data_IF_675307168055
#
_entry.id   IF_675307168055
#
_cell.length_a   1.000
_cell.length_b   1.000
_cell.length_c   1.000
_cell.angle_alpha   90.00
_cell.angle_beta   90.00
_cell.angle_gamma   90.00
#
_symmetry.space_group_name_H-M   'P 1'
#
loop_
_entity.id
_entity.type
_entity.pdbx_description
1 polymer ?
#
# COMPACT_ATOMS: atom_id res chain seq x y z
N UNK A 1 31.72 16.85 17.96
CA UNK A 1 31.73 17.12 16.25
C UNK A 1 30.55 15.52 15.93
N UNK A 2 29.81 15.11 16.05
CA UNK A 2 28.85 16.53 15.03
C UNK A 2 27.36 16.00 16.04
N UNK A 3 26.38 16.73 16.62
CA UNK A 3 25.26 16.49 17.07
C UNK A 3 24.32 16.20 16.06
N UNK A 4 24.30 14.50 15.49
CA UNK A 4 23.07 14.49 14.91
C UNK A 4 21.44 14.49 15.68
N UNK A 5 21.00 15.50 15.26
CA UNK A 5 19.98 15.98 15.29
C UNK A 5 18.83 15.09 14.84
N UNK A 6 18.57 14.10 15.70
CA UNK A 6 17.01 12.90 14.98
C UNK A 6 15.83 13.65 14.76
N UNK A 7 15.95 13.77 13.53
CA UNK A 7 14.82 14.57 12.82
C UNK A 7 13.40 14.41 13.25
N UNK A 8 12.72 14.92 14.32
CA UNK A 8 11.25 15.12 14.71
C UNK A 8 10.81 14.15 13.50
N UNK A 9 10.53 12.78 13.61
CA UNK A 9 9.06 12.06 12.36
C UNK A 9 7.84 12.64 12.95
N UNK A 10 7.26 13.97 12.90
CA UNK A 10 6.14 14.11 13.20
C UNK A 10 5.36 14.74 11.73
N UNK A 11 5.83 14.71 10.71
CA UNK A 11 5.13 15.18 8.72
C UNK A 11 4.97 13.69 8.69
N UNK A 12 4.11 13.70 7.03
CA UNK A 12 4.35 13.07 6.13
C UNK A 12 5.58 12.46 5.63
N UNK A 13 6.26 13.60 4.99
CA UNK A 13 7.52 13.57 4.25
C UNK A 13 8.33 13.30 5.25
N UNK A 14 8.89 13.38 6.43
CA UNK A 14 9.67 13.26 7.11
C UNK A 14 9.30 11.52 7.61
N UNK A 15 8.32 10.99 7.73
CA UNK A 15 8.05 9.39 8.01
C UNK A 15 8.44 8.93 6.35
N UNK A 16 7.98 9.36 5.61
CA UNK A 16 8.22 8.81 4.59
C UNK A 16 9.90 8.73 4.05
N UNK A 17 10.35 9.76 3.95
CA UNK A 17 11.99 9.81 4.02
C UNK A 17 12.64 8.78 4.72
N UNK A 18 12.33 8.92 6.27
CA UNK A 18 12.98 7.90 7.33
C UNK A 18 12.93 6.49 6.70
N UNK A 19 11.48 5.95 6.48
CA UNK A 19 11.42 4.68 5.98
C UNK A 19 12.16 4.20 4.67
N UNK A 20 11.58 5.06 3.52
CA UNK A 20 12.55 4.73 2.09
C UNK A 20 13.73 5.03 2.20
N UNK A 21 14.39 5.82 3.09
CA UNK A 21 16.03 5.90 3.36
C UNK A 21 16.28 4.38 4.11
N UNK A 22 15.82 4.02 4.97
CA UNK A 22 16.72 3.43 6.36
C UNK A 22 16.07 1.65 5.72
N UNK A 23 14.93 1.31 5.04
CA UNK A 23 14.88 0.20 4.82
C UNK A 23 14.11 0.22 3.07
N UNK A 24 14.42 1.29 2.47
CA UNK A 24 14.07 0.82 0.62
C UNK A 24 12.70 0.60 0.24
N UNK A 25 12.26 0.65 -0.68
CA UNK A 25 11.21 0.14 -1.18
C UNK A 25 10.79 -1.06 -1.35
N UNK A 26 9.64 -1.83 -0.44
CA UNK A 26 9.30 -3.02 -0.94
C UNK A 26 8.94 -3.77 -2.05
N UNK A 27 9.20 -4.50 -2.42
CA UNK A 27 9.63 -5.31 -3.55
C UNK A 27 8.98 -6.38 -2.97
N UNK A 28 9.83 -7.44 -1.87
CA UNK A 28 9.47 -8.70 -1.44
C UNK A 28 8.65 -8.47 -0.28
N UNK A 29 7.71 -9.48 0.17
CA UNK A 29 7.17 -9.73 2.03
C UNK A 29 8.32 -9.52 2.52
N UNK A 30 8.15 -8.75 3.92
CA UNK A 30 8.91 -8.41 5.27
C UNK A 30 9.43 -10.04 5.32
N UNK A 31 10.70 -10.17 5.78
CA UNK A 31 11.12 -11.23 6.18
C UNK A 31 10.59 -11.55 7.88
N UNK A 32 9.72 -10.28 8.54
CA UNK A 32 9.68 -10.43 9.57
C UNK A 32 7.88 -10.20 9.60
N UNK A 33 7.35 -10.42 10.76
CA UNK A 33 5.76 -10.55 9.84
C UNK A 33 5.38 -9.23 11.18
N UNK A 34 6.09 -8.21 11.82
CA UNK A 34 6.30 -7.32 12.58
C UNK A 34 6.99 -6.18 11.60
N UNK A 35 5.92 -4.78 12.33
CA UNK A 35 6.59 -3.67 11.54
C UNK A 35 8.08 -3.11 11.45
N UNK A 36 9.22 -2.44 10.87
CA UNK A 36 10.39 -2.35 11.09
C UNK A 36 10.67 -1.49 12.71
N UNK A 37 9.71 -1.07 12.28
CA UNK A 37 9.50 0.08 14.01
C UNK A 37 8.36 0.18 14.56
N UNK A 38 7.92 -0.48 15.50
CA UNK A 38 6.31 -0.41 16.09
C UNK A 38 6.47 0.87 16.84
N UNK A 39 7.09 2.02 17.29
CA UNK A 39 6.99 2.75 17.61
C UNK A 39 6.62 4.19 16.66
N UNK A 40 6.78 4.31 15.36
CA UNK A 40 6.27 4.68 14.14
C UNK A 40 4.96 4.22 13.55
N UNK A 41 4.03 2.62 14.10
CA UNK A 41 3.18 2.77 13.64
C UNK A 41 1.68 3.70 14.31
N UNK A 42 1.98 4.29 15.92
CA UNK A 42 1.28 5.12 16.79
C UNK A 42 1.45 6.61 16.03
N UNK A 43 3.06 6.95 15.80
CA UNK A 43 3.15 8.26 14.74
C UNK A 43 2.42 8.46 13.60
N UNK A 44 2.30 7.29 13.04
CA UNK A 44 1.81 7.61 11.76
C UNK A 44 0.42 7.74 11.78
N UNK A 45 -0.61 6.79 12.54
CA UNK A 45 -1.83 7.31 12.67
C UNK A 45 -1.98 8.56 13.40
N UNK A 46 -0.89 8.99 14.45
CA UNK A 46 -1.48 10.39 14.88
C UNK A 46 -1.18 11.64 13.81
N UNK A 47 -0.68 11.41 13.13
CA UNK A 47 -0.72 12.06 11.81
C UNK A 47 -2.29 12.85 11.32
N UNK A 48 -3.18 11.53 11.46
CA UNK A 48 -4.61 11.27 11.10
C UNK A 48 -4.53 12.29 9.60
N UNK A 49 -4.12 11.35 8.37
CA UNK A 49 -3.35 11.87 7.44
C UNK A 49 -4.75 11.24 6.23
N UNK A 50 -5.15 11.73 5.50
CA UNK A 50 -6.06 11.03 3.92
C UNK A 50 -5.64 9.09 4.85
N UNK A 51 -6.78 8.45 4.53
CA UNK A 51 -6.25 7.32 4.96
C UNK A 51 -5.27 6.80 3.82
N UNK A 52 -5.24 7.03 2.49
CA UNK A 52 -4.23 6.17 1.24
C UNK A 52 -2.79 6.58 2.11
N UNK A 53 -2.93 7.87 2.32
CA UNK A 53 -1.20 8.59 2.87
C UNK A 53 -0.95 7.26 4.16
N UNK A 54 -1.88 7.54 5.10
CA UNK A 54 -1.52 6.43 6.12
C UNK A 54 -1.15 4.92 5.85
N UNK A 55 -2.18 4.51 5.04
CA UNK A 55 -1.80 3.44 4.65
C UNK A 55 -0.46 3.46 3.87
N UNK A 56 0.20 4.13 3.05
CA UNK A 56 1.14 4.01 2.80
C UNK A 56 2.07 4.22 3.69
N UNK A 57 2.18 4.67 4.90
CA UNK A 57 3.09 4.95 5.34
C UNK A 57 3.21 3.57 6.36
N UNK A 58 1.95 2.82 6.60
CA UNK A 58 2.32 1.51 7.57
C UNK A 58 2.35 0.27 6.20
N UNK A 59 2.53 0.42 4.96
CA UNK A 59 3.21 -0.54 3.83
C UNK A 59 4.55 -0.24 3.95
N UNK A 60 5.08 1.24 3.93
CA UNK A 60 6.47 1.34 3.60
C UNK A 60 7.17 0.96 5.32
N UNK A 61 6.40 1.35 6.58
CA UNK A 61 6.79 0.40 7.77
C UNK A 61 6.65 -0.95 8.11
N UNK A 62 6.22 -1.98 6.77
CA UNK A 62 6.05 -3.25 7.58
C UNK A 62 4.51 -3.72 8.32
N UNK A 63 4.36 -2.45 8.70
CA UNK A 63 2.95 -2.60 9.38
C UNK A 63 1.42 -2.89 8.78
N UNK A 64 1.61 -4.23 7.65
CA UNK A 64 0.49 -4.75 7.12
C UNK A 64 -0.82 -5.09 7.87
N UNK A 65 -0.69 -5.22 9.33
CA UNK A 65 -2.37 -5.05 9.98
C UNK A 65 -3.08 -3.70 10.10
N UNK A 66 -2.29 -2.53 10.12
CA UNK A 66 -2.83 -1.30 10.00
C UNK A 66 -3.07 -0.76 8.76
N UNK A 67 -2.61 -1.04 7.56
CA UNK A 67 -2.07 -1.27 6.25
C UNK A 67 -3.68 -1.65 6.13
N UNK A 68 -3.97 -2.91 5.99
CA UNK A 68 -5.20 -3.88 5.51
C UNK A 68 -6.37 -3.13 6.46
N UNK A 69 -6.61 -2.67 7.89
CA UNK A 69 -7.84 -1.70 8.48
C UNK A 69 -7.85 -0.98 7.56
N UNK A 70 -6.84 0.48 7.11
CA UNK A 70 -7.12 1.30 6.45
C UNK A 70 -7.85 0.78 5.24
N UNK A 71 -7.47 0.28 4.11
CA UNK A 71 -7.43 -0.80 2.69
C UNK A 71 -9.01 -1.18 2.97
N UNK A 72 -9.56 -1.93 3.74
CA UNK A 72 -10.70 -2.21 3.81
C UNK A 72 -11.91 -1.25 4.02
N UNK A 73 -11.50 -0.25 4.82
CA UNK A 73 -12.96 1.09 4.65
C UNK A 73 -12.83 1.80 3.49
N UNK A 74 -11.76 1.84 2.08
CA UNK A 74 -11.62 2.19 1.03
C UNK A 74 -11.68 1.25 -0.01
N UNK A 75 -12.15 -0.22 0.17
CA UNK A 75 -12.20 -1.15 -0.92
C UNK A 75 -13.26 -1.04 -2.26
N UNK A 76 -14.62 0.05 -1.87
CA UNK A 76 -14.91 0.48 -2.72
C UNK A 76 -14.87 1.32 -3.76
N UNK A 77 -15.77 1.51 -4.56
CA UNK A 77 -15.94 2.58 -5.16
C UNK A 77 -16.72 3.82 -4.69
N UNK A 78 -16.62 4.78 -4.94
CA UNK A 78 -15.50 6.06 -5.54
C UNK A 78 -14.38 5.82 -5.39
N UNK A 79 -13.67 5.36 -4.15
CA UNK A 79 -12.33 5.33 -3.57
C UNK A 79 -11.45 4.51 -4.52
N UNK A 80 -11.31 4.85 -5.39
CA UNK A 80 -9.78 4.03 -6.67
C UNK A 80 -9.20 4.39 -5.52
N UNK A 81 -8.22 5.48 -5.34
CA UNK A 81 -6.83 5.37 -4.63
C UNK A 81 -7.01 4.19 -3.31
N UNK A 82 -7.93 4.17 -2.71
CA UNK A 82 -7.90 2.87 -1.78
C UNK A 82 -7.83 1.73 -2.30
N UNK A 83 -8.98 1.40 -3.41
CA UNK A 83 -8.67 -0.07 -4.28
C UNK A 83 -7.55 -0.14 -4.30
N UNK A 84 -6.84 0.56 -5.10
CA UNK A 84 -5.46 0.92 -5.99
C UNK A 84 -4.16 0.41 -4.33
N UNK A 85 -4.35 1.27 -3.97
CA UNK A 85 -3.20 1.19 -2.35
C UNK A 85 -3.47 -0.43 -1.99
N UNK A 86 -4.73 -0.78 -2.23
CA UNK A 86 -5.41 -2.01 -1.80
C UNK A 86 -4.44 -3.15 -2.46
N UNK A 87 -4.10 -3.46 -3.71
CA UNK A 87 -3.83 -4.03 -4.65
C UNK A 87 -1.61 -3.96 -3.95
N UNK A 88 -1.26 -3.20 -4.03
CA UNK A 88 0.25 -2.27 -3.79
C UNK A 88 0.05 -3.47 -2.80
N UNK A 89 -0.56 -3.28 -1.26
CA UNK A 89 -0.62 -3.96 -0.27
C UNK A 89 -0.22 -5.40 -0.54
N UNK A 90 -1.07 -6.10 -1.40
CA UNK A 90 -1.34 -7.67 -1.72
C UNK A 90 0.17 -7.70 -2.81
N UNK A 91 0.39 -6.64 -3.58
CA UNK A 91 1.69 -7.22 -3.91
C UNK A 91 3.26 -7.10 -3.00
N UNK A 92 2.92 -5.98 -1.79
CA UNK A 92 3.73 -6.89 -0.96
C UNK A 92 3.90 -7.48 -0.01
N UNK A 93 2.70 -7.74 0.50
CA UNK A 93 2.45 -9.52 0.94
C UNK A 93 2.84 -11.07 0.20
N UNK A 94 3.09 -10.78 -1.55
CA UNK A 94 3.44 -11.44 -1.96
C UNK A 94 2.08 -12.44 -2.26
N UNK A 95 1.06 -11.66 -2.26
CA UNK A 95 -0.01 -12.18 -2.71
C UNK A 95 -0.62 -11.73 -4.51
N UNK A 96 -0.05 -12.12 -5.34
CA UNK A 96 0.15 -11.34 -6.93
C UNK A 96 -1.13 -11.62 -7.36
N UNK A 97 -1.75 -12.96 -7.13
CA UNK A 97 -2.74 -12.67 -7.65
C UNK A 97 -4.32 -11.87 -7.35
N UNK A 98 -4.23 -11.52 -6.17
CA UNK A 98 -4.94 -10.40 -5.07
C UNK A 98 -4.32 -9.42 -6.37
N UNK A 99 -3.19 -8.87 -6.25
CA UNK A 99 -2.73 -7.82 -6.66
C UNK A 99 -2.99 -7.51 -7.88
N UNK A 100 -3.24 -8.54 -9.31
CA UNK A 100 -3.41 -8.57 -10.35
C UNK A 100 -4.92 -8.19 -10.44
N UNK A 101 -5.79 -8.07 -9.77
CA UNK A 101 -7.25 -8.62 -9.73
C UNK A 101 -7.32 -7.16 -9.21
N UNK A 102 -7.03 -6.27 -8.19
CA UNK A 102 -7.03 -4.97 -7.77
C UNK A 102 -6.65 -4.15 -8.84
N UNK A 103 -5.58 -4.53 -9.49
CA UNK A 103 -4.81 -3.27 -10.77
C UNK A 103 -5.77 -3.25 -11.64
N UNK A 104 -6.47 -4.82 -12.43
CA UNK A 104 -7.12 -4.70 -13.03
C UNK A 104 -8.58 -3.42 -13.21
N UNK A 105 -9.21 -3.78 -11.33
CA UNK A 105 -10.09 -3.27 -11.42
C UNK A 105 -10.18 -1.90 -10.78
N UNK A 106 -8.97 -1.04 -10.80
CA UNK A 106 -8.85 0.46 -10.76
C UNK A 106 -7.73 1.21 -12.45
N UNK A 107 -7.56 0.04 -12.82
CA UNK A 107 -6.73 0.72 -14.43
C UNK A 107 -6.80 1.87 -14.90
N UNK A 108 -8.55 1.87 -14.75
CA UNK A 108 -8.86 3.21 -15.62
C UNK A 108 -8.63 4.57 -14.67
N UNK A 109 -8.81 4.37 -13.37
CA UNK A 109 -8.49 5.86 -12.51
C UNK A 109 -7.33 6.46 -12.61
N UNK A 110 -7.90 7.58 -12.20
CA UNK A 110 -6.41 8.76 -12.45
C UNK A 110 -5.44 8.35 -11.14
N UNK A 111 -5.44 7.97 -10.30
CA UNK A 111 -4.57 7.29 -9.46
C UNK A 111 -3.32 6.18 -10.30
N UNK A 112 -4.28 4.84 -10.73
CA UNK A 112 -3.87 4.01 -11.13
C UNK A 112 -2.45 4.56 -12.53
N UNK A 113 -3.48 5.15 -13.24
CA UNK A 113 -2.63 5.56 -14.42
C UNK A 113 -1.53 6.57 -14.41
N UNK A 114 -1.48 7.61 -13.38
CA UNK A 114 -0.20 8.29 -12.31
C UNK A 114 0.65 7.40 -12.34
N UNK A 115 0.79 6.27 -12.08
CA UNK A 115 1.56 5.35 -11.45
C UNK A 115 2.47 4.53 -12.63
N UNK A 116 1.07 4.28 -13.34
CA UNK A 116 1.32 3.25 -14.73
C UNK A 116 0.88 3.64 -15.89
N UNK A 117 1.43 4.82 -16.36
CA UNK A 117 1.31 5.71 -17.73
C UNK A 117 1.55 4.21 -19.02
N UNK A 118 1.85 3.20 -19.11
CA UNK A 118 2.00 2.37 -19.90
C UNK A 118 0.65 1.53 -19.28
N UNK A 119 -0.09 1.83 -19.03
CA UNK A 119 -1.41 1.22 -18.27
C UNK A 119 -0.98 -0.50 -17.57
N UNK A 120 -1.99 -1.12 -17.69
CA UNK A 120 -2.30 -2.29 -17.06
C UNK A 120 -1.16 -3.21 -17.29
N UNK A 121 -1.23 -3.51 -18.58
CA UNK A 121 -0.15 -4.38 -19.25
C UNK A 121 1.13 -4.60 -18.43
N UNK A 122 1.73 -2.35 -18.30
CA UNK A 122 3.29 -2.61 -17.98
C UNK A 122 3.40 -2.92 -16.35
N UNK A 123 1.77 -2.89 -15.21
CA UNK A 123 1.85 -2.73 -14.38
C UNK A 123 1.63 -4.58 -14.16
N UNK A 124 1.12 -5.39 -14.58
CA UNK A 124 0.93 -6.67 -14.67
C UNK A 124 1.95 -7.27 -15.06
N UNK A 125 3.33 -6.94 -16.23
CA UNK A 125 4.33 -7.65 -16.17
C UNK A 125 5.11 -7.05 -15.06
N UNK A 126 5.42 -6.12 -14.44
CA UNK A 126 5.96 -6.03 -13.29
C UNK A 126 5.82 -7.21 -12.13
N UNK A 127 4.35 -7.02 -11.86
CA UNK A 127 3.89 -8.57 -11.08
C UNK A 127 4.97 -9.38 -11.24
N UNK A 128 4.52 -9.88 -12.62
CA UNK A 128 5.40 -11.27 -12.85
C UNK A 128 6.55 -10.93 -12.60
N UNK A 129 7.61 -10.45 -12.92
CA UNK A 129 8.58 -10.42 -12.75
C UNK A 129 9.20 -10.35 -10.72
N UNK A 130 7.97 -9.50 -10.41
CA UNK A 130 8.46 -9.63 -8.51
C UNK A 130 8.13 -11.39 -8.27
N UNK A 131 6.91 -11.59 -8.78
CA UNK A 131 6.62 -12.96 -8.45
C UNK A 131 7.53 -13.90 -9.17
N UNK A 132 8.62 -13.87 -10.07
CA UNK A 132 9.50 -14.43 -10.31
C UNK A 132 10.94 -14.15 -9.70
N UNK A 133 11.36 -13.47 -8.99
CA UNK A 133 12.13 -12.85 -8.15
C UNK A 133 12.00 -13.82 -6.89
N UNK A 134 10.82 -13.90 -6.29
CA UNK A 134 10.36 -14.33 -5.23
C UNK A 134 10.19 -15.78 -5.09
N UNK A 135 9.89 -16.69 -6.47
CA UNK A 135 9.52 -17.52 -6.44
C UNK A 135 10.88 -18.79 -7.06
N UNK A 136 11.41 -18.16 -7.97
CA UNK A 136 12.51 -18.29 -8.55
C UNK A 136 13.69 -18.23 -8.43
N UNK A 137 14.33 -16.73 -7.13
CA UNK A 137 15.30 -16.37 -7.35
C UNK A 137 15.80 -15.64 -8.69
N UNK A 138 15.04 -15.17 -9.42
CA UNK A 138 15.31 -14.83 -10.60
C UNK A 138 14.76 -13.61 -10.72
N UNK A 139 16.31 -12.76 -11.53
CA UNK A 139 15.41 -11.30 -11.62
C UNK A 139 16.39 -10.10 -10.87
N UNK A 140 16.87 -9.26 -11.19
CA UNK A 140 17.24 -8.02 -10.66
C UNK A 140 16.67 -7.69 -9.78
N UNK A 141 16.76 -7.79 -8.59
CA UNK A 141 16.08 -7.28 -7.22
C UNK A 141 16.36 -5.42 -7.19
N UNK A 142 17.48 -5.14 -7.30
CA UNK A 142 17.78 -3.23 -7.41
C UNK A 142 17.27 -2.77 -8.28
N UNK A 143 16.72 -3.67 -9.54
CA UNK A 143 16.11 -2.91 -10.42
C UNK A 143 14.60 -3.13 -9.68
N UNK A 144 14.31 -4.13 -9.82
CA UNK A 144 12.27 -4.44 -9.26
C UNK A 144 12.18 -3.39 -7.86
N UNK A 145 13.47 -2.80 -7.22
CA UNK A 145 13.02 -1.99 -5.94
C UNK A 145 12.80 -0.66 -6.55
N UNK A 146 14.27 -0.04 -7.78
CA UNK A 146 13.87 0.44 -8.36
C UNK A 146 12.46 1.50 -8.91
N UNK A 147 12.02 0.41 -9.37
CA UNK A 147 10.49 0.32 -10.05
C UNK A 147 9.43 0.57 -9.34
N UNK A 148 9.28 -0.52 -8.12
CA UNK A 148 8.31 -0.41 -6.87
C UNK A 148 8.70 0.82 -6.62
N UNK A 149 9.89 1.72 -6.52
CA UNK A 149 9.99 3.17 -6.22
C UNK A 149 9.05 4.05 -6.44
N UNK A 150 9.47 3.70 -8.03
CA UNK A 150 8.94 5.09 -9.00
C UNK A 150 7.32 4.68 -9.09
N UNK A 151 6.57 3.63 -8.56
CA UNK A 151 4.94 3.17 -8.49
C UNK A 151 5.05 3.89 -7.04
N UNK A 152 5.78 3.87 -5.87
CA UNK A 152 5.43 4.44 -4.95
C UNK A 152 5.43 6.07 -5.03
N UNK A 153 6.32 6.85 -5.74
CA UNK A 153 6.56 7.92 -5.53
C UNK A 153 5.57 8.49 -6.11
N UNK A 154 5.00 7.98 -7.64
CA UNK A 154 4.10 8.64 -7.76
C UNK A 154 2.77 8.32 -7.21
N UNK A 155 2.41 7.65 -6.62
CA UNK A 155 1.63 7.35 -5.41
C UNK A 155 1.25 8.37 -4.49
N UNK A 156 2.35 8.59 -3.58
CA UNK A 156 2.76 9.41 -2.65
C UNK A 156 2.13 11.03 -3.55
N UNK A 157 2.79 11.52 -4.48
CA UNK A 157 3.07 12.08 -5.19
C UNK A 157 1.53 12.81 -5.83
N UNK A 158 0.40 11.85 -6.02
CA UNK A 158 -0.38 12.10 -6.67
C UNK A 158 -1.29 12.08 -5.29
N UNK A 159 -1.51 11.27 -3.98
CA UNK A 159 -2.06 11.63 -3.02
C UNK A 159 -1.60 12.65 -2.34
N UNK A 160 -0.59 13.17 -2.63
CA UNK A 160 -0.45 14.79 -1.69
C UNK A 160 -1.04 15.84 -2.89
N UNK A 161 -0.75 15.88 -4.02
CA UNK A 161 -1.50 17.10 -4.65
C UNK A 161 -3.02 16.61 -4.64
N UNK A 162 -3.85 15.50 -4.31
CA UNK A 162 -5.27 15.72 -4.31
C UNK A 162 -5.94 15.79 -2.77
N UNK A 163 -5.00 15.61 -1.71
CA UNK A 163 -5.82 15.43 -0.62
C UNK A 163 -4.50 16.27 0.08
N UNK A 164 -3.47 16.66 0.06
CA UNK A 164 -2.46 17.34 1.15
C UNK A 164 -1.73 16.24 2.12
N UNK A 165 -1.05 16.52 2.78
CA UNK A 165 -0.49 16.21 4.28
C UNK A 165 -1.31 16.77 5.70
N UNK A 166 -1.79 17.86 5.09
CA UNK A 166 -2.52 18.40 6.86
C UNK A 166 -3.58 17.57 7.43
N UNK A 167 -3.33 17.22 8.90
CA UNK A 167 -4.63 16.70 9.51
C UNK A 167 -6.05 16.75 9.05
N UNK A 168 -6.13 15.71 9.10
CA UNK A 168 -7.72 15.49 8.35
C UNK A 168 -8.41 15.24 9.63
N UNK A 169 -9.20 16.18 10.14
CA UNK A 169 -10.14 16.25 11.06
C UNK A 169 -10.83 14.61 11.17
N UNK A 170 -11.56 14.41 9.94
CA UNK A 170 -13.20 13.81 9.75
C UNK A 170 -12.64 12.98 8.57
N UNK A 171 -12.17 11.83 9.01
CA UNK A 171 -11.46 10.92 7.09
C UNK A 171 -13.23 10.60 7.12
N UNK A 172 -13.92 10.23 7.38
CA UNK A 172 -14.86 9.51 7.19
C UNK A 172 -16.06 9.55 5.95
N UNK A 173 -15.20 10.86 5.00
CA UNK A 173 -16.02 10.63 3.83
C UNK A 173 -15.05 9.91 3.10
N UNK A 174 -13.65 9.14 3.28
CA UNK A 174 -12.92 8.14 2.80
C UNK A 174 -13.35 7.30 2.64
N UNK A 175 -14.62 6.82 3.63
CA UNK A 175 -15.09 6.08 4.31
C UNK A 175 -16.27 5.24 3.13
N UNK A 176 -15.56 3.93 2.54
CA UNK A 176 -17.09 3.76 1.03
C UNK A 176 -17.84 2.56 1.72
N UNK A 177 -19.06 2.81 2.68
CA UNK A 177 -19.42 1.35 2.48
C UNK A 177 -19.93 0.70 1.50
N UNK A 178 -19.59 -0.65 1.92
CA UNK A 178 -19.94 -1.71 0.76
C UNK A 178 -21.02 -2.18 0.80
N UNK A 179 -21.86 -1.95 -0.47
CA UNK A 179 -23.02 -2.49 -1.34
C UNK A 179 -23.48 -3.77 -0.39
N UNK A 180 -25.09 -4.34 -1.07
CA UNK A 180 -24.86 -5.15 -0.51
C UNK A 180 -24.30 -6.39 -1.02
N UNK A 181 -24.26 -6.87 -2.17
CA UNK A 181 -23.66 -7.31 -2.96
C UNK A 181 -22.36 -7.74 -2.20
N UNK A 182 -21.39 -6.94 -1.88
CA UNK A 182 -20.17 -6.92 -1.56
C UNK A 182 -20.15 -7.24 -0.08
N UNK A 183 -20.93 -6.91 0.81
CA UNK A 183 -21.18 -7.50 1.79
C UNK A 183 -21.65 -8.95 2.29
N UNK A 184 -22.59 -9.53 1.16
CA UNK A 184 -22.85 -10.67 1.36
C UNK A 184 -21.15 -11.64 0.71
N UNK A 185 -20.28 -11.08 -0.19
CA UNK A 185 -19.04 -11.63 -0.50
C UNK A 185 -18.28 -11.81 0.64
N UNK A 186 -18.25 -10.97 1.39
CA UNK A 186 -17.43 -10.49 2.69
C UNK A 186 -17.54 -11.37 3.26
N UNK A 187 -18.77 -11.71 3.96
CA UNK A 187 -19.54 -12.83 4.62
C UNK A 187 -19.33 -14.20 4.58
N UNK A 188 -19.61 -14.30 3.40
CA UNK A 188 -19.42 -15.40 2.30
C UNK A 188 -18.10 -15.68 2.83
N UNK A 189 -16.72 -14.87 2.73
CA UNK A 189 -15.37 -15.52 2.76
C UNK A 189 -14.86 -15.33 4.21
N UNK A 190 -15.71 -14.97 5.51
CA UNK A 190 -15.86 -14.75 6.92
C UNK A 190 -16.29 -16.29 7.40
N UNK A 191 -17.75 -16.86 6.67
CA UNK A 191 -18.37 -18.19 7.23
C UNK A 191 -18.16 -19.10 5.73
N UNK A 192 -17.66 -18.98 4.67
CA UNK A 192 -17.39 -20.15 3.77
C UNK A 192 -15.76 -20.55 3.73
N UNK A 193 -14.99 -21.53 4.48
CA UNK A 193 -14.00 -22.09 4.48
C UNK A 193 -13.80 -22.46 3.07
N UNK A 194 -13.92 -21.68 2.30
CA UNK A 194 -12.49 -21.94 0.99
C UNK A 194 -11.47 -21.32 0.57
N UNK A 195 -11.26 -20.56 1.64
CA UNK A 195 -9.68 -19.96 1.62
C UNK A 195 -9.05 -20.95 2.58
N UNK A 196 -7.82 -21.76 1.13
CA UNK A 196 -6.77 -22.50 1.80
C UNK A 196 -5.68 -22.43 3.10
N UNK A 197 -6.35 -22.23 3.91
CA UNK A 197 -5.26 -22.88 5.14
C UNK A 197 -5.77 -24.14 5.93
N UNK A 198 -5.65 -25.30 6.02
CA UNK A 198 -5.73 -25.85 6.91
C UNK A 198 -4.57 -25.85 7.93
N UNK A 199 -5.38 -25.38 9.20
CA UNK A 199 -5.03 -25.70 10.65
C UNK A 199 -4.60 -26.78 11.20
#
# INVERSE_FOLDING_TARGET
MANQTSAKLSSFDSIYNHLTSTYGFPVLPSPSPRPHDKTLSDTISSLSLHPTLESLLHILNADLPSAHFLCRHMQNKPAWEGMYIHGLLHRVEGDYRNADAWYGNVAESDAFKCCWPGGLEEAKAFIGRVERLRKEKSGDAKELERESGREIDALAGWCKQTFGTSKLEDASQAWVKPGEKERELAAKMIVGGEGWRKF
#
